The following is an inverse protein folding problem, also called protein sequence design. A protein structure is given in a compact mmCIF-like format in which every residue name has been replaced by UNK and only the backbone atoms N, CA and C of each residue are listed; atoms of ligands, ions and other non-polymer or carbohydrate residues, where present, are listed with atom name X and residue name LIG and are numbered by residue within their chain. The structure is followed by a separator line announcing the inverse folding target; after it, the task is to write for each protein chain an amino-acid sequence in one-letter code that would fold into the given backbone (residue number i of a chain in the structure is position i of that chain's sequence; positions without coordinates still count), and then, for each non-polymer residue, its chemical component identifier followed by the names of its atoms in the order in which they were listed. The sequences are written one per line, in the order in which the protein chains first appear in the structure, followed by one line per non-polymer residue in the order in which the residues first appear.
data_IF_157989820301
#
_entry.id   IF_157989820301
#
_cell.length_a   1.000
_cell.length_b   1.000
_cell.length_c   1.000
_cell.angle_alpha   90.00
_cell.angle_beta   90.00
_cell.angle_gamma   90.00
#
_symmetry.space_group_name_H-M   'P 1'
#
loop_
_entity.id
_entity.type
_entity.pdbx_description
1 polymer ?
#
# COMPACT_ATOMS: atom_id res chain seq x y z
N UNK A 1 -7.41 -12.87 -3.67
CA UNK A 1 -6.31 -11.45 -2.69
C UNK A 1 -7.71 -10.19 -3.24
N UNK A 2 -7.82 -9.52 -2.50
CA UNK A 2 -8.91 -8.38 -2.55
C UNK A 2 -7.32 -6.74 -2.64
N UNK A 3 -7.44 -6.02 -3.91
CA UNK A 3 -6.39 -5.43 -3.86
C UNK A 3 -6.82 -3.75 -3.71
N UNK A 4 -6.85 -3.21 -2.70
CA UNK A 4 -7.32 -1.67 -2.04
C UNK A 4 -6.36 -0.93 -2.92
N UNK A 5 -7.08 0.00 -4.18
CA UNK A 5 -6.34 1.34 -4.53
C UNK A 5 -6.12 2.21 -3.80
N UNK A 6 -4.45 2.94 -3.49
CA UNK A 6 -3.38 3.74 -2.70
C UNK A 6 -3.26 4.79 -3.58
N UNK A 7 -3.35 5.69 -2.90
CA UNK A 7 -3.04 6.73 -3.37
C UNK A 7 -1.70 7.66 -2.65
N UNK A 8 -1.49 7.17 -1.24
CA UNK A 8 -0.85 7.74 -0.25
C UNK A 8 -0.30 6.64 0.74
N UNK A 9 0.78 6.03 1.44
CA UNK A 9 0.52 5.27 2.91
C UNK A 9 -0.18 6.00 4.06
N UNK A 10 -0.49 7.05 3.66
CA UNK A 10 -1.34 7.73 5.17
C UNK A 10 -2.75 7.02 4.67
N UNK A 11 -3.49 6.84 4.05
CA UNK A 11 -4.80 6.42 3.02
C UNK A 11 -4.69 4.87 3.67
N UNK A 12 -3.75 4.32 3.27
CA UNK A 12 -3.89 2.82 3.74
C UNK A 12 -3.39 2.50 4.99
N UNK A 13 -3.34 3.86 6.16
CA UNK A 13 -3.51 3.52 7.71
C UNK A 13 -4.65 3.99 8.07
N UNK A 14 -5.10 4.73 7.42
CA UNK A 14 -6.24 5.26 7.70
C UNK A 14 -7.59 4.42 7.09
N UNK A 15 -7.27 3.88 5.68
CA UNK A 15 -8.42 2.48 5.49
C UNK A 15 -8.39 1.85 6.56
N UNK A 16 -7.17 0.82 7.02
CA UNK A 16 -7.16 -0.29 8.02
C UNK A 16 -8.26 0.42 9.06
N UNK A 17 -7.25 1.75 10.07
CA UNK A 17 -8.46 2.00 11.32
C UNK A 17 -9.73 2.29 11.25
N UNK A 18 -10.31 2.43 9.89
CA UNK A 18 -11.45 2.51 10.36
C UNK A 18 -12.36 1.12 9.71
N UNK A 19 -11.29 0.23 9.41
CA UNK A 19 -11.93 -1.47 9.50
C UNK A 19 -11.71 -1.96 10.86
N UNK A 20 -12.96 -2.58 10.80
CA UNK A 20 -13.20 -3.69 12.33
C UNK A 20 -13.00 -5.22 11.95
N UNK A 21 -12.57 -5.77 13.34
CA UNK A 21 -12.82 -7.26 12.87
C UNK A 21 -14.27 -8.07 13.36
N UNK A 22 -14.49 -8.91 12.61
CA UNK A 22 -15.75 -9.56 12.49
C UNK A 22 -15.85 -10.01 14.26
N UNK A 23 -15.12 -9.50 15.28
CA UNK A 23 -15.68 -9.50 16.72
C UNK A 23 -15.77 -8.31 17.38
N UNK A 24 -15.72 -6.87 16.10
CA UNK A 24 -15.64 -6.17 16.86
C UNK A 24 -14.82 -5.39 17.17
N UNK A 25 -13.53 -6.05 17.16
CA UNK A 25 -11.86 -5.30 17.98
C UNK A 25 -11.39 -4.54 16.51
N UNK A 26 -10.27 -3.54 17.04
CA UNK A 26 -9.47 -2.74 15.96
C UNK A 26 -8.07 -3.78 15.35
N UNK A 27 -7.98 -3.49 14.65
CA UNK A 27 -6.34 -4.27 13.89
C UNK A 27 -5.10 -3.17 14.36
N UNK A 28 -4.47 -4.13 14.64
CA UNK A 28 -3.14 -3.54 15.28
C UNK A 28 -2.82 -3.97 13.93
N UNK A 29 -0.97 -2.84 13.66
CA UNK A 29 -0.43 -2.84 12.52
C UNK A 29 0.67 -3.37 12.76
N UNK A 30 1.39 -4.46 12.51
CA UNK A 30 2.85 -5.60 12.63
C UNK A 30 3.77 -5.33 12.05
N UNK A 31 3.89 -4.60 10.60
CA UNK A 31 4.34 -4.30 9.80
C UNK A 31 4.28 -4.29 8.04
N UNK A 32 4.89 -4.11 7.25
CA UNK A 32 4.82 -3.56 5.92
C UNK A 32 5.64 -4.07 5.02
N UNK A 33 4.90 -4.63 4.10
CA UNK A 33 5.93 -4.92 2.84
C UNK A 33 5.81 -5.02 1.47
N UNK A 34 6.46 -4.52 0.77
CA UNK A 34 6.33 -4.23 -0.62
C UNK A 34 6.82 -5.69 -1.44
N UNK A 35 5.33 -5.94 -1.84
CA UNK A 35 5.38 -6.77 -2.92
C UNK A 35 5.15 -6.89 -4.53
N UNK A 36 5.85 -7.50 -5.62
CA UNK A 36 5.62 -7.29 -7.03
C UNK A 36 4.34 -8.64 -7.13
N UNK A 37 3.35 -8.48 -7.58
CA UNK A 37 2.30 -8.83 -8.52
C UNK A 37 2.06 -8.89 -9.55
N UNK A 38 2.01 -9.74 -10.23
CA UNK A 38 2.10 -9.37 -11.88
C UNK A 38 2.46 -8.29 -12.57
N UNK A 39 3.50 -7.94 -12.68
CA UNK A 39 4.64 -6.58 -12.47
C UNK A 39 4.04 -5.68 -11.82
N UNK A 40 3.44 -5.89 -10.85
CA UNK A 40 2.44 -4.15 -10.41
C UNK A 40 2.99 -4.16 -8.71
N UNK A 41 3.67 -3.39 -8.10
CA UNK A 41 4.09 -3.16 -6.75
C UNK A 41 2.66 -3.18 -6.13
N UNK A 42 2.52 -4.08 -4.93
CA UNK A 42 1.78 -4.00 -4.30
C UNK A 42 2.18 -3.60 -2.40
N UNK A 43 1.60 -3.21 -2.21
CA UNK A 43 1.67 -2.65 -0.49
C UNK A 43 0.83 -3.81 0.20
N UNK A 44 1.70 -4.58 1.30
CA UNK A 44 1.17 -5.71 1.88
C UNK A 44 1.07 -5.01 3.27
N UNK A 45 0.24 -4.94 4.27
CA UNK A 45 0.25 -4.38 5.31
C UNK A 45 -0.39 -6.20 6.33
N UNK A 46 0.41 -6.64 7.25
CA UNK A 46 0.04 -7.55 8.19
C UNK A 46 -0.33 -6.35 9.33
N UNK A 47 -1.80 -7.15 10.02
CA UNK A 47 -2.46 -6.75 11.22
C UNK A 47 -2.95 -7.87 11.38
N UNK A 48 -3.49 -7.71 13.15
CA UNK A 48 -4.23 -8.51 13.95
C UNK A 48 -5.13 -8.01 14.54
N UNK A 49 -6.40 -8.39 15.51
CA UNK A 49 -6.94 -8.03 15.75
C UNK A 49 -6.76 -8.00 17.20
N UNK A 50 -6.75 -6.79 18.12
CA UNK A 50 -6.15 -6.64 19.41
C UNK A 50 -7.33 -7.69 20.70
N UNK A 51 -8.24 -8.05 20.11
CA UNK A 51 -9.47 -8.66 20.66
C UNK A 51 -9.20 -10.40 20.74
N UNK A 52 -9.22 -10.69 19.71
CA UNK A 52 -9.49 -12.19 19.13
C UNK A 52 -8.13 -12.87 18.53
N UNK A 53 -7.26 -11.95 18.44
CA UNK A 53 -5.54 -12.09 17.58
C UNK A 53 -5.87 -12.42 16.08
N UNK A 54 -6.87 -12.58 15.78
CA UNK A 54 -7.10 -13.14 14.46
C UNK A 54 -6.34 -12.13 13.27
N UNK A 55 -5.40 -12.32 12.61
CA UNK A 55 -4.55 -12.38 11.48
C UNK A 55 -5.10 -11.56 10.83
N UNK A 56 -4.74 -9.99 9.48
CA UNK A 56 -5.63 -10.32 8.58
C UNK A 56 -4.61 -9.23 7.84
N UNK A 57 -4.62 -9.67 6.56
CA UNK A 57 -3.37 -8.57 5.45
C UNK A 57 -4.21 -7.75 4.69
N UNK A 58 -4.01 -6.60 4.38
CA UNK A 58 -4.35 -5.85 3.55
C UNK A 58 -3.29 -5.73 2.42
N UNK A 59 -4.09 -5.79 1.18
CA UNK A 59 -3.46 -5.08 -0.45
C UNK A 59 -3.81 -4.20 -0.51
N UNK A 60 -2.34 -3.00 -1.40
CA UNK A 60 -3.10 -1.91 -1.40
C UNK A 60 -2.10 -1.68 -2.80
N UNK A 61 -2.33 -1.36 -3.98
CA UNK A 61 -2.12 -1.27 -5.53
C UNK A 61 -1.11 0.42 -5.04
N UNK A 62 -0.29 0.64 -5.13
CA UNK A 62 1.25 1.47 -4.97
C UNK A 62 1.00 1.89 -6.56
N UNK A 63 -0.05 3.18 -6.87
CA UNK A 63 0.98 3.56 -8.16
C UNK A 63 1.77 4.52 -8.48
N UNK A 64 3.12 4.22 -8.51
CA UNK A 64 4.53 5.16 -8.24
C UNK A 64 4.38 6.15 -9.32
N UNK A 65 4.08 7.61 -8.89
CA UNK A 65 4.55 8.89 -9.62
C UNK A 65 6.00 8.68 -9.78
N UNK A 66 6.24 7.84 -10.59
CA UNK A 66 7.62 7.76 -10.97
C UNK A 66 8.15 6.37 -11.55
N UNK A 67 7.75 6.02 -12.63
CA UNK A 67 8.65 5.30 -13.30
C UNK A 67 9.12 5.71 -14.93
N UNK A 68 8.00 5.94 -15.56
CA UNK A 68 8.00 6.50 -17.09
C UNK A 68 8.19 7.64 -17.50
N UNK A 69 8.45 9.11 -16.88
CA UNK A 69 8.42 10.24 -17.78
C UNK A 69 9.35 11.07 -17.42
N UNK A 70 10.71 10.74 -16.77
CA UNK A 70 11.70 11.90 -16.37
C UNK A 70 12.99 11.46 -17.12
N UNK A 71 13.32 10.71 -17.99
CA UNK A 71 14.83 10.53 -18.13
C UNK A 71 14.68 11.14 -19.67
N UNK A 72 13.76 12.01 -20.50
CA UNK A 72 13.88 12.71 -21.44
C UNK A 72 14.16 14.12 -21.55
N UNK A 73 14.10 14.54 -20.25
CA UNK A 73 14.43 16.27 -20.96
C UNK A 73 15.48 17.17 -19.89
N UNK A 74 16.57 16.07 -20.10
CA UNK A 74 17.83 16.48 -19.78
C UNK A 74 18.79 16.74 -21.03
N UNK A 75 18.46 16.33 -21.81
CA UNK A 75 19.45 15.93 -23.39
C UNK A 75 18.88 17.14 -24.35
N UNK A 76 17.77 17.92 -24.50
CA UNK A 76 17.49 18.81 -24.71
C UNK A 76 18.08 20.38 -24.64
N UNK A 77 18.18 20.37 -23.43
CA UNK A 77 18.68 21.90 -22.83
C UNK A 77 20.12 22.13 -22.92
N UNK A 78 20.63 20.69 -22.80
CA UNK A 78 22.28 21.25 -23.49
C UNK A 78 22.71 21.00 -24.59
N UNK A 79 21.96 21.42 -25.53
CA UNK A 79 22.06 21.45 -27.01
C UNK A 79 21.32 22.48 -27.91
N UNK A 80 21.00 23.86 -26.88
CA UNK A 80 20.12 25.07 -27.33
C UNK A 80 21.63 26.17 -26.87
#
# INVERSE_FOLDING_TARGET
MEIIPANSPTFEIVHINAQRCDCGGRYQIHGQQLLEVDGNPIDRIRTSCERCEEERAFFFAVRGEAADDHFERTEASLRA
#
